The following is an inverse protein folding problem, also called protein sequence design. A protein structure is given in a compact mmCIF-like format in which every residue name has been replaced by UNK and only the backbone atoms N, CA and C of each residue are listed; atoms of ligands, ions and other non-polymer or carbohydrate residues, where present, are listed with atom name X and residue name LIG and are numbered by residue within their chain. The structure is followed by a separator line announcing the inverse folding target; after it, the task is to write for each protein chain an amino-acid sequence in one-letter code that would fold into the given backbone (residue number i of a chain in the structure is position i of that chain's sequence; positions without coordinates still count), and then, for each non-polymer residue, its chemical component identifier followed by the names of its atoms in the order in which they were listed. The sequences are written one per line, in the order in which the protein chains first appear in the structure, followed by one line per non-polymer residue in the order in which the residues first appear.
data_IF_768151695066
#
_entry.id   IF_768151695066
#
_cell.length_a   1.000
_cell.length_b   1.000
_cell.length_c   1.000
_cell.angle_alpha   90.00
_cell.angle_beta   90.00
_cell.angle_gamma   90.00
#
_symmetry.space_group_name_H-M   'P 1'
#
loop_
_entity.id
_entity.type
_entity.pdbx_description
1 polymer ?
#
# COMPACT_ATOMS: atom_id res chain seq x y z
N UNK A 1 8.84 -18.44 -7.83
CA UNK A 1 7.46 -17.68 -6.91
C UNK A 1 8.70 -16.94 -6.17
N UNK A 2 8.16 -15.83 -5.28
CA UNK A 2 8.45 -15.18 -4.90
C UNK A 2 7.32 -14.00 -3.73
N UNK A 3 7.12 -14.20 -2.11
CA UNK A 3 6.16 -13.94 -1.64
C UNK A 3 6.92 -13.16 -0.08
N UNK A 4 6.51 -11.72 -0.20
CA UNK A 4 6.42 -11.05 1.21
C UNK A 4 5.22 -10.61 1.69
N UNK A 5 5.96 -11.36 2.69
CA UNK A 5 4.83 -11.45 4.52
C UNK A 5 5.17 -9.74 5.23
N UNK A 6 4.29 -8.79 4.47
CA UNK A 6 3.93 -7.40 5.26
C UNK A 6 2.85 -7.00 6.40
N UNK A 7 3.20 -7.85 7.61
CA UNK A 7 2.16 -7.57 8.60
C UNK A 7 1.40 -6.20 8.85
N UNK A 8 0.53 -5.42 9.45
CA UNK A 8 0.57 -4.43 10.09
C UNK A 8 1.44 -4.43 11.00
N UNK A 9 1.89 -3.39 11.18
CA UNK A 9 3.33 -2.74 11.65
C UNK A 9 2.78 -2.56 12.86
N UNK A 10 3.64 -2.89 14.09
CA UNK A 10 3.38 -2.44 15.48
C UNK A 10 2.79 -0.39 15.62
N UNK A 11 1.73 0.06 16.30
CA UNK A 11 1.98 1.43 16.36
C UNK A 11 0.97 1.78 17.67
N UNK A 12 1.46 2.62 18.24
CA UNK A 12 0.56 3.18 19.56
C UNK A 12 -0.94 3.94 18.55
N UNK A 13 -1.39 3.44 17.90
CA UNK A 13 -3.04 3.94 17.71
C UNK A 13 -3.52 2.45 16.53
N UNK A 14 -4.76 2.03 17.35
CA UNK A 14 -5.41 1.75 16.34
C UNK A 14 -5.18 0.22 16.56
N UNK A 15 -4.83 -0.81 17.29
CA UNK A 15 -4.27 -1.51 18.14
C UNK A 15 -5.04 -2.81 17.88
N UNK A 16 -6.41 -2.85 17.35
CA UNK A 16 -7.20 -4.00 16.99
C UNK A 16 -7.08 -4.60 16.03
N UNK A 17 -6.39 -3.98 14.62
CA UNK A 17 -6.18 -4.33 13.68
C UNK A 17 -4.64 -4.36 13.26
N UNK A 18 -4.01 -4.77 14.09
CA UNK A 18 -2.37 -5.23 14.72
C UNK A 18 -1.50 -5.41 15.24
N UNK A 19 -0.40 -6.31 14.98
CA UNK A 19 0.50 -6.55 16.15
C UNK A 19 0.87 -5.90 16.84
N UNK A 20 0.97 -6.59 18.44
CA UNK A 20 1.75 -5.86 19.14
C UNK A 20 3.04 -5.43 18.88
N UNK A 21 3.82 -4.18 19.87
CA UNK A 21 5.43 -4.29 19.67
C UNK A 21 6.13 -5.47 20.71
N UNK A 22 5.78 -5.97 20.97
CA UNK A 22 6.31 -7.38 21.84
C UNK A 22 6.19 -8.79 20.72
N UNK A 23 5.10 -8.50 20.10
CA UNK A 23 4.84 -9.74 19.65
C UNK A 23 5.72 -9.69 17.85
N UNK A 24 6.16 -8.75 17.45
CA UNK A 24 6.84 -8.29 16.38
C UNK A 24 8.01 -9.45 16.54
N UNK A 25 8.83 -9.72 17.43
CA UNK A 25 10.15 -10.98 17.34
C UNK A 25 9.19 -12.22 16.96
N UNK A 26 8.57 -12.43 17.61
CA UNK A 26 7.52 -13.77 16.97
C UNK A 26 7.33 -13.55 15.50
N UNK A 27 6.86 -12.64 14.97
CA UNK A 27 6.22 -12.67 13.41
C UNK A 27 7.88 -12.81 12.82
N UNK A 28 8.44 -11.66 12.94
CA UNK A 28 9.62 -11.77 12.72
C UNK A 28 10.27 -13.20 12.47
N UNK A 29 10.52 -13.58 13.50
CA UNK A 29 10.65 -15.46 13.73
C UNK A 29 10.18 -16.63 12.98
N UNK A 30 8.56 -16.48 12.91
CA UNK A 30 7.95 -17.14 12.04
C UNK A 30 8.19 -17.04 10.27
N UNK A 31 8.30 -15.62 9.98
CA UNK A 31 8.63 -15.63 8.68
C UNK A 31 9.97 -15.85 8.20
N UNK A 32 11.27 -15.88 9.01
CA UNK A 32 12.42 -16.08 8.80
C UNK A 32 12.54 -17.77 8.84
N UNK A 33 11.72 -18.46 9.70
CA UNK A 33 11.68 -20.09 10.07
C UNK A 33 10.65 -20.43 8.42
N UNK A 34 9.92 -19.57 7.91
CA UNK A 34 9.35 -20.25 6.61
C UNK A 34 10.50 -19.70 5.80
N UNK A 35 11.27 -18.79 5.77
CA UNK A 35 12.22 -18.59 4.41
C UNK A 35 13.61 -19.33 4.84
N UNK A 36 13.95 -19.98 5.90
CA UNK A 36 14.63 -21.55 5.53
C UNK A 36 14.29 -22.13 5.56
N UNK A 37 13.07 -22.71 5.69
CA UNK A 37 12.29 -24.42 5.41
C UNK A 37 11.68 -24.31 4.32
N UNK A 38 11.86 -23.33 3.38
CA UNK A 38 11.33 -23.11 1.90
C UNK A 38 12.09 -22.69 0.89
N UNK A 39 13.53 -22.15 1.19
CA UNK A 39 14.28 -22.07 0.38
C UNK A 39 14.48 -22.42 -0.75
N UNK A 40 14.68 -23.86 -1.04
CA UNK A 40 14.17 -24.32 -2.36
C UNK A 40 13.37 -24.37 -3.65
N UNK A 41 12.36 -23.92 -2.62
CA UNK A 41 10.82 -24.12 -3.32
C UNK A 41 10.28 -22.57 -3.83
N UNK A 42 10.59 -21.22 -2.87
CA UNK A 42 9.94 -20.28 -3.08
C UNK A 42 10.87 -19.30 -2.26
N UNK A 43 10.96 -17.88 -2.62
CA UNK A 43 11.30 -17.00 -2.07
C UNK A 43 9.88 -16.65 -1.11
N UNK A 44 10.66 -16.30 0.07
CA UNK A 44 10.03 -15.66 1.41
C UNK A 44 10.74 -14.46 1.73
N UNK A 45 9.73 -12.81 1.75
CA UNK A 45 10.38 -11.84 2.10
C UNK A 45 9.91 -11.73 3.63
N UNK A 46 10.82 -11.02 4.46
CA UNK A 46 10.28 -10.13 5.68
C UNK A 46 10.01 -9.01 5.90
N UNK A 47 8.85 -8.62 5.65
CA UNK A 47 8.49 -6.95 5.19
C UNK A 47 7.32 -6.34 6.23
N UNK A 48 6.66 -4.78 6.35
CA UNK A 48 5.99 -4.52 6.96
C UNK A 48 4.75 -3.80 6.26
N UNK A 49 3.90 -3.86 6.60
CA UNK A 49 2.84 -2.94 5.91
C UNK A 49 2.58 -1.28 7.22
N UNK A 50 3.34 -0.48 6.73
CA UNK A 50 3.52 0.57 8.22
C UNK A 50 2.54 1.98 7.91
N UNK A 51 1.15 1.98 8.77
CA UNK A 51 0.45 3.01 8.01
C UNK A 51 1.34 4.33 7.98
N UNK A 52 0.77 5.25 8.02
CA UNK A 52 1.61 6.92 7.72
C UNK A 52 0.75 7.64 8.45
N UNK A 53 1.12 7.39 9.44
CA UNK A 53 0.42 8.47 10.50
C UNK A 53 1.37 9.43 11.39
N UNK A 54 1.30 10.63 11.15
CA UNK A 54 2.37 11.21 11.91
C UNK A 54 2.59 11.73 13.60
N UNK A 55 3.48 11.68 14.14
CA UNK A 55 3.66 11.10 15.57
C UNK A 55 3.04 9.99 16.23
N UNK A 56 3.15 8.90 15.24
CA UNK A 56 2.51 7.25 15.75
C UNK A 56 3.61 6.61 15.01
N UNK A 57 4.12 6.73 14.32
CA UNK A 57 5.04 5.37 13.69
C UNK A 57 6.21 5.64 14.63
N UNK A 58 6.63 4.29 14.75
CA UNK A 58 7.76 3.14 15.70
C UNK A 58 9.22 3.59 14.70
N UNK A 59 10.17 4.02 15.49
CA UNK A 59 11.78 4.29 14.69
C UNK A 59 11.86 3.10 14.81
N UNK A 60 11.89 2.01 15.61
CA UNK A 60 11.71 0.78 15.87
C UNK A 60 11.42 -0.27 14.50
N UNK A 61 10.68 0.38 13.72
CA UNK A 61 9.60 -0.26 12.54
C UNK A 61 10.29 0.53 11.62
N UNK A 62 10.12 1.88 11.23
CA UNK A 62 11.43 2.36 10.60
C UNK A 62 12.55 1.99 10.03
N UNK A 63 13.10 1.52 11.29
CA UNK A 63 14.41 0.93 11.06
C UNK A 63 14.66 -0.23 11.39
N UNK A 64 13.31 -0.89 11.40
CA UNK A 64 14.04 -2.62 11.22
C UNK A 64 14.42 -3.41 9.80
N UNK A 65 15.48 -4.26 10.16
CA UNK A 65 16.47 -5.42 9.41
C UNK A 65 15.10 -5.87 8.58
N UNK A 66 14.11 -5.16 7.75
CA UNK A 66 13.19 -6.08 6.67
C UNK A 66 13.89 -6.01 5.44
N UNK A 67 12.94 -6.53 4.67
CA UNK A 67 12.91 -6.62 2.65
C UNK A 67 12.68 -5.18 2.15
N UNK A 68 11.55 -4.57 2.99
CA UNK A 68 10.89 -3.57 2.00
C UNK A 68 10.04 -3.52 3.77
N UNK A 69 9.21 -1.80 3.16
CA UNK A 69 8.12 -1.29 4.01
C UNK A 69 7.22 -0.71 3.20
N UNK A 70 5.97 -1.23 2.99
CA UNK A 70 5.02 -0.48 2.23
C UNK A 70 4.58 0.25 3.18
N UNK A 71 4.43 1.66 2.75
CA UNK A 71 3.52 3.09 3.65
C UNK A 71 2.15 3.10 3.01
N UNK A 72 1.41 3.09 3.50
CA UNK A 72 -0.11 3.00 3.45
C UNK A 72 -0.99 3.95 4.35
N UNK A 73 -2.14 4.58 3.89
CA UNK A 73 -3.10 5.59 4.46
C UNK A 73 -4.41 4.92 4.88
N UNK A 74 -4.56 4.92 5.76
CA UNK A 74 -5.77 4.25 6.17
C UNK A 74 -6.85 5.36 7.05
N UNK A 75 -6.21 6.56 7.43
CA UNK A 75 -6.83 7.44 8.67
C UNK A 75 -6.49 8.46 7.82
N UNK A 76 -7.46 9.55 7.43
CA UNK A 76 -7.39 10.75 7.62
C UNK A 76 -7.75 11.42 8.56
N UNK A 77 -7.73 13.08 8.68
CA UNK A 77 -7.41 14.11 9.93
C UNK A 77 -9.34 14.21 9.66
N UNK A 78 -10.64 14.10 10.49
CA UNK A 78 -11.64 14.95 10.57
C UNK A 78 -11.81 15.25 12.01
N UNK A 79 -11.79 17.21 11.81
CA UNK A 79 -12.18 17.81 13.32
C UNK A 79 -10.66 17.48 13.81
N UNK A 80 -11.29 17.03 15.26
CA UNK A 80 -10.16 16.81 16.06
C UNK A 80 -9.53 15.19 16.73
N UNK A 81 -10.44 14.19 15.66
CA UNK A 81 -9.92 12.59 15.62
C UNK A 81 -9.60 12.26 14.03
N UNK A 82 -8.97 11.14 14.28
CA UNK A 82 -8.12 10.57 12.90
C UNK A 82 -9.52 9.55 12.46
N UNK A 83 -10.04 9.51 11.13
CA UNK A 83 -11.14 8.69 10.98
C UNK A 83 -10.35 7.84 9.71
N UNK A 84 -10.50 6.45 10.13
CA UNK A 84 -10.43 5.45 9.26
C UNK A 84 -11.29 4.97 8.38
N UNK A 85 -11.12 6.14 7.26
CA UNK A 85 -12.01 6.26 6.22
C UNK A 85 -12.54 4.83 5.40
N UNK A 86 -11.63 3.88 5.63
CA UNK A 86 -11.43 2.42 5.09
C UNK A 86 -12.46 1.39 5.83
N UNK A 87 -13.00 1.65 6.80
CA UNK A 87 -13.66 0.93 7.82
C UNK A 87 -15.10 1.25 7.65
N UNK A 88 -16.47 0.30 7.32
CA UNK A 88 -17.22 0.32 7.55
C UNK A 88 -18.13 0.90 8.19
N UNK A 89 -17.52 0.70 9.67
CA UNK A 89 -18.29 1.30 11.02
C UNK A 89 -17.94 2.81 10.86
N UNK A 90 -17.27 3.56 10.15
CA UNK A 90 -17.27 4.93 10.13
C UNK A 90 -17.41 5.92 8.50
N UNK A 91 -18.46 5.05 8.40
CA UNK A 91 -18.63 5.42 6.17
C UNK A 91 -19.62 7.21 6.42
N UNK A 92 -20.38 6.99 7.86
CA UNK A 92 -21.20 7.74 7.82
C UNK A 92 -20.28 9.39 7.76
N UNK A 93 -19.38 9.38 7.99
CA UNK A 93 -18.87 10.50 7.56
C UNK A 93 -17.91 11.06 6.22
N UNK A 94 -18.37 10.33 5.44
CA UNK A 94 -18.41 11.00 3.72
C UNK A 94 -19.43 11.86 3.90
N UNK A 95 -20.34 11.64 4.41
CA UNK A 95 -21.85 12.17 4.36
C UNK A 95 -21.52 13.87 4.79
N UNK A 96 -20.78 14.11 5.67
CA UNK A 96 -20.19 15.35 6.31
C UNK A 96 -18.93 16.15 5.45
N UNK A 97 -18.30 15.67 4.88
CA UNK A 97 -17.30 15.91 4.24
C UNK A 97 -17.64 16.57 2.71
N UNK A 98 -17.17 17.54 2.00
CA UNK A 98 -16.92 17.67 0.77
C UNK A 98 -15.89 15.98 0.13
N UNK A 99 -16.63 15.73 -0.94
CA UNK A 99 -15.82 14.83 -1.39
C UNK A 99 -14.62 15.15 -1.78
N UNK A 100 -14.62 16.19 -2.64
CA UNK A 100 -13.20 16.81 -3.46
C UNK A 100 -12.37 16.70 -2.52
N UNK A 101 -12.81 17.16 -1.19
CA UNK A 101 -11.75 17.49 -0.07
C UNK A 101 -11.36 16.06 0.87
N UNK A 102 -11.90 15.65 0.25
CA UNK A 102 -11.92 14.28 1.28
C UNK A 102 -10.50 13.47 0.32
N UNK A 103 -10.94 13.98 -0.88
CA UNK A 103 -9.94 13.00 -2.25
C UNK A 103 -8.32 14.01 -1.47
N UNK A 104 -8.46 15.22 -1.89
CA UNK A 104 -7.21 16.14 -1.74
C UNK A 104 -6.18 16.23 -0.84
N UNK A 105 -7.04 15.79 0.19
CA UNK A 105 -6.60 15.18 2.02
C UNK A 105 -5.79 14.20 2.07
N UNK A 106 -6.17 13.32 1.30
CA UNK A 106 -5.97 11.66 1.07
C UNK A 106 -4.64 12.27 0.60
N UNK A 107 -4.56 12.36 -1.10
CA UNK A 107 -3.52 12.50 -2.21
C UNK A 107 -2.47 13.76 -1.29
N UNK A 108 -2.72 14.70 -0.36
CA UNK A 108 -1.84 15.17 0.41
C UNK A 108 -1.03 14.46 1.71
N UNK A 109 -1.59 13.81 2.01
CA UNK A 109 -1.16 12.61 2.90
C UNK A 109 -0.08 11.75 2.48
N UNK A 110 -0.50 11.19 1.21
CA UNK A 110 0.00 10.39 0.39
C UNK A 110 1.82 10.60 0.00
N UNK A 111 1.62 12.35 -0.78
CA UNK A 111 2.72 12.68 -1.08
C UNK A 111 3.43 13.53 1.00
N UNK A 112 3.26 13.17 1.56
CA UNK A 112 3.60 13.79 3.07
C UNK A 112 4.22 12.44 3.07
N UNK A 113 3.64 11.25 3.13
CA UNK A 113 4.36 9.97 3.14
C UNK A 113 5.63 9.57 2.30
N UNK A 114 5.34 9.85 1.45
CA UNK A 114 6.78 10.05 0.40
C UNK A 114 7.69 10.96 0.23
N UNK A 115 7.31 11.76 0.90
CA UNK A 115 8.34 12.59 1.39
C UNK A 115 9.27 12.61 2.42
N UNK A 116 8.53 11.39 3.43
CA UNK A 116 9.50 10.79 4.44
C UNK A 116 11.11 10.31 4.15
N UNK A 117 10.94 9.16 2.94
CA UNK A 117 11.85 8.56 2.03
C UNK A 117 11.71 7.40 3.24
N UNK A 118 11.17 6.51 4.37
CA UNK A 118 10.71 5.51 5.14
C UNK A 118 10.71 4.49 4.13
N UNK A 119 9.66 4.34 2.77
CA UNK A 119 8.81 3.50 2.66
C UNK A 119 9.68 3.37 1.15
N UNK A 120 9.30 2.09 0.78
CA UNK A 120 9.66 1.39 -0.25
C UNK A 120 8.74 1.14 -1.58
N UNK A 121 7.36 0.84 -1.10
CA UNK A 121 6.56 0.88 -1.86
C UNK A 121 5.40 1.78 -1.07
N UNK A 122 4.23 2.32 -2.36
CA UNK A 122 2.98 2.64 -1.79
C UNK A 122 1.71 1.96 -1.99
N UNK A 123 1.37 1.55 -0.57
CA UNK A 123 -0.42 0.48 -0.53
C UNK A 123 -0.91 1.03 -1.06
N UNK A 124 -1.99 -0.07 -1.77
CA UNK A 124 -3.09 0.72 -2.48
C UNK A 124 -3.38 2.31 -3.21
N UNK A 125 -2.74 2.85 -3.78
CA UNK A 125 -2.92 4.20 -4.20
C UNK A 125 -3.78 4.57 -3.86
N UNK A 126 -5.40 4.47 -4.32
CA UNK A 126 -5.99 4.88 -4.24
C UNK A 126 -7.59 4.57 -3.86
N UNK A 127 -6.67 3.64 -2.46
CA UNK A 127 -8.14 3.06 -1.34
C UNK A 127 -9.30 4.02 -0.99
N UNK A 128 -8.92 5.24 -0.67
CA UNK A 128 -10.39 5.82 -0.36
C UNK A 128 -11.50 5.83 -1.27
N UNK A 129 -10.97 5.04 -2.31
CA UNK A 129 -12.70 4.88 -3.40
C UNK A 129 -13.26 3.86 -2.73
N UNK A 130 -12.61 2.86 -2.22
CA UNK A 130 -13.35 1.98 -1.45
C UNK A 130 -14.69 1.55 -1.28
N UNK A 131 -15.74 2.46 -0.71
CA UNK A 131 -17.21 2.26 -0.61
C UNK A 131 -17.74 3.22 -1.49
N UNK A 132 -16.91 3.59 -3.16
CA UNK A 132 -17.51 4.41 -4.05
C UNK A 132 -17.57 5.81 -3.69
N UNK A 133 -17.41 6.50 -3.26
CA UNK A 133 -17.25 7.66 -2.46
C UNK A 133 -16.32 8.48 -3.76
N UNK A 134 -16.76 8.56 -4.54
CA UNK A 134 -15.69 8.98 -5.82
C UNK A 134 -15.67 10.66 -5.72
N UNK A 135 -14.68 11.08 -6.21
CA UNK A 135 -14.17 12.64 -6.67
C UNK A 135 -15.15 13.03 -7.44
N UNK A 136 -15.47 14.33 -7.58
CA UNK A 136 -16.43 15.55 -8.73
C UNK A 136 -15.63 15.79 -9.74
N UNK A 137 -14.21 16.00 -8.94
CA UNK A 137 -13.10 16.75 -10.05
C UNK A 137 -12.06 15.28 -10.58
N UNK A 138 -11.55 15.57 -11.70
CA UNK A 138 -10.43 14.99 -12.33
C UNK A 138 -9.26 14.33 -10.97
N UNK A 139 -9.53 12.82 -11.07
CA UNK A 139 -8.58 12.58 -9.85
C UNK A 139 -6.88 12.68 -10.31
N UNK A 140 -6.83 12.32 -11.79
CA UNK A 140 -5.38 12.75 -12.38
C UNK A 140 -4.71 14.24 -12.03
N UNK A 141 -5.97 15.49 -11.73
CA UNK A 141 -5.42 16.70 -11.51
C UNK A 141 -5.22 16.27 -9.45
N UNK A 142 -5.97 15.81 -8.92
CA UNK A 142 -6.14 15.94 -7.53
C UNK A 142 -4.38 15.11 -7.14
N UNK A 143 -4.05 14.03 -7.68
CA UNK A 143 -3.21 12.86 -7.28
C UNK A 143 -1.99 13.32 -8.29
N UNK A 144 -1.91 14.27 -8.95
CA UNK A 144 -0.80 14.83 -10.00
C UNK A 144 0.50 14.87 -9.10
N UNK A 145 0.62 15.79 -7.82
CA UNK A 145 1.76 16.48 -6.97
C UNK A 145 1.88 14.77 -5.89
N UNK A 146 1.33 14.21 -4.93
CA UNK A 146 1.60 13.08 -4.97
C UNK A 146 2.04 12.03 -5.55
N UNK A 147 1.85 11.65 -7.35
CA UNK A 147 2.72 10.97 -8.01
C UNK A 147 4.08 11.50 -8.08
N UNK A 148 3.99 12.75 -8.92
CA UNK A 148 5.42 13.48 -8.82
C UNK A 148 6.54 12.78 -7.56
N UNK A 149 5.98 13.35 -6.31
CA UNK A 149 6.43 13.12 -5.43
C UNK A 149 7.27 11.63 -5.08
N UNK A 150 6.10 10.78 -5.37
CA UNK A 150 6.03 9.23 -5.41
C UNK A 150 7.71 8.86 -6.35
N UNK A 151 7.36 8.95 -7.29
CA UNK A 151 8.52 9.25 -8.27
C UNK A 151 9.83 9.84 -7.80
N UNK A 152 9.85 10.97 -6.81
CA UNK A 152 11.04 11.89 -6.82
C UNK A 152 11.64 11.43 -5.34
N UNK A 153 11.07 10.67 -4.77
CA UNK A 153 11.21 9.36 -3.53
C UNK A 153 11.72 8.46 -4.03
N UNK A 154 11.78 7.75 -5.39
CA UNK A 154 12.01 6.52 -5.53
C UNK A 154 11.18 5.44 -5.37
N UNK A 155 10.20 5.59 -4.82
CA UNK A 155 8.93 5.00 -4.38
C UNK A 155 8.21 3.83 -5.37
N UNK A 156 7.72 2.41 -5.32
CA UNK A 156 7.08 2.05 -6.34
C UNK A 156 5.44 1.98 -5.47
N UNK A 157 4.72 1.59 -7.25
CA UNK A 157 3.18 1.58 -6.64
C UNK A 157 2.88 0.03 -6.50
N UNK A 158 2.11 -0.07 -5.66
CA UNK A 158 1.31 -1.58 -5.32
C UNK A 158 -0.07 -2.00 -6.04
N UNK A 159 0.13 -2.62 -6.95
CA UNK A 159 -0.83 -3.23 -7.86
C UNK A 159 -1.52 -4.23 -6.92
N UNK A 160 -2.62 -3.94 -6.67
CA UNK A 160 -3.40 -4.14 -5.52
C UNK A 160 -5.00 -4.99 -6.11
N UNK A 161 -4.89 -6.16 -5.71
CA UNK A 161 -6.07 -6.73 -6.32
C UNK A 161 -7.60 -6.59 -5.54
N UNK A 162 -7.13 -6.46 -4.55
CA UNK A 162 -8.13 -6.62 -3.17
C UNK A 162 -9.06 -5.65 -3.31
N UNK A 163 -9.10 -4.50 -4.22
CA UNK A 163 -10.26 -4.07 -4.05
C UNK A 163 -11.36 -4.43 -5.47
N UNK A 164 -11.19 -5.55 -5.70
CA UNK A 164 -12.29 -6.37 -6.47
C UNK A 164 -12.83 -7.58 -5.52
N UNK A 165 -12.48 -7.37 -4.06
CA UNK A 165 -13.22 -8.18 -3.45
C UNK A 165 -14.13 -7.32 -2.27
N UNK A 166 -13.84 -5.83 -2.61
CA UNK A 166 -14.05 -4.60 -2.29
C UNK A 166 -15.83 -3.89 -2.94
N UNK A 167 -16.55 -3.37 -2.33
CA UNK A 167 -17.42 -2.76 -2.94
C UNK A 167 -16.96 -1.56 -4.14
N UNK A 168 -16.29 -1.46 -4.23
CA UNK A 168 -15.51 -0.30 -5.62
C UNK A 168 -15.27 -1.64 -6.59
N UNK A 169 -14.93 -2.56 -6.55
CA UNK A 169 -14.76 -3.99 -7.57
C UNK A 169 -13.68 -3.78 -8.50
N UNK A 170 -12.58 -2.51 -8.28
CA UNK A 170 -11.18 -2.47 -9.34
C UNK A 170 -10.07 -2.51 -8.14
N UNK A 171 -9.16 -2.45 -9.13
CA UNK A 171 -7.56 -3.04 -9.01
C UNK A 171 -7.57 -1.43 -8.10
N UNK A 172 -6.63 -1.42 -7.08
CA UNK A 172 -5.58 -0.44 -6.31
C UNK A 172 -4.15 -0.49 -7.28
N UNK A 173 -3.98 0.79 -7.80
CA UNK A 173 -4.60 1.85 -8.31
C UNK A 173 -5.51 1.76 -9.42
N UNK A 174 -6.84 3.06 -9.67
CA UNK A 174 -7.52 2.94 -10.48
C UNK A 174 -6.30 2.73 -12.24
N UNK A 175 -7.18 1.80 -13.24
CA UNK A 175 -5.86 2.60 -14.56
C UNK A 175 -5.80 3.66 -14.41
N UNK A 176 -6.80 4.66 -14.48
CA UNK A 176 -6.49 6.38 -14.74
C UNK A 176 -5.17 6.60 -14.33
N UNK A 177 -4.99 6.55 -13.14
CA UNK A 177 -3.85 6.63 -12.47
C UNK A 177 -2.52 5.78 -12.06
N UNK A 178 -2.71 4.89 -12.81
CA UNK A 178 -1.59 3.59 -12.94
C UNK A 178 -1.24 4.05 -14.47
N UNK A 179 -1.94 4.71 -15.41
CA UNK A 179 -1.03 6.00 -16.54
C UNK A 179 -0.81 6.54 -16.73
N UNK A 180 -1.19 7.59 -15.16
CA UNK A 180 0.08 8.82 -15.19
C UNK A 180 1.21 8.44 -14.59
N UNK A 181 0.89 7.38 -13.65
CA UNK A 181 2.12 6.71 -13.31
C UNK A 181 3.31 5.96 -14.28
N UNK A 182 2.37 5.44 -14.91
CA UNK A 182 3.53 4.74 -15.76
C UNK A 182 4.42 5.77 -16.95
N UNK A 183 3.19 7.12 -17.24
CA UNK A 183 3.80 8.24 -18.01
C UNK A 183 5.08 9.15 -17.41
N UNK A 184 4.90 9.12 -15.76
CA UNK A 184 6.10 9.20 -15.09
C UNK A 184 7.00 8.62 -14.80
N UNK A 185 7.13 7.33 -15.38
CA UNK A 185 8.30 6.29 -15.01
C UNK A 185 7.87 5.56 -13.68
N UNK A 186 6.87 5.65 -13.02
CA UNK A 186 7.06 4.79 -11.63
C UNK A 186 6.86 3.71 -11.86
N UNK A 187 7.43 2.71 -11.17
CA UNK A 187 7.91 1.14 -11.09
C UNK A 187 6.67 0.65 -10.31
N UNK A 188 6.54 -0.41 -11.06
CA UNK A 188 5.20 -1.18 -10.16
C UNK A 188 5.78 -2.56 -9.15
N UNK A 189 4.85 -3.10 -8.52
CA UNK A 189 5.20 -4.73 -7.91
C UNK A 189 3.65 -5.21 -7.27
N UNK A 190 3.84 -6.22 -7.76
CA UNK A 190 2.33 -6.73 -6.86
C UNK A 190 2.09 -7.31 -5.46
N UNK A 191 0.61 -7.06 -4.83
CA UNK A 191 0.57 -7.26 -3.88
C UNK A 191 -0.73 -7.75 -3.68
N UNK A 192 -1.37 -8.88 -3.06
CA UNK A 192 -2.51 -9.31 -3.12
C UNK A 192 -3.76 -9.24 -1.85
N UNK A 193 -2.32 -8.08 -1.22
CA UNK A 193 -3.73 -7.88 0.41
C UNK A 193 -4.15 -9.10 0.91
N UNK A 194 -3.72 -10.20 1.62
CA UNK A 194 -4.11 -11.58 1.81
C UNK A 194 -4.47 -11.17 2.65
N UNK A 195 -5.30 -11.49 3.51
CA UNK A 195 -5.99 -11.57 4.55
C UNK A 195 -6.47 -13.43 5.27
N UNK A 196 -6.32 -14.20 4.64
CA UNK A 196 -6.37 -15.88 4.23
C UNK A 196 -5.62 -16.63 3.17
N UNK A 197 -5.49 -17.48 3.43
CA UNK A 197 -5.07 -18.43 2.22
C UNK A 197 -5.32 -18.43 0.48
N UNK A 198 -6.72 -18.38 0.57
CA UNK A 198 -7.37 -17.92 -0.71
C UNK A 198 -7.17 -16.85 -1.23
N UNK A 199 -7.10 -16.01 -0.47
CA UNK A 199 -6.23 -14.26 -1.24
C UNK A 199 -4.97 -14.72 -1.87
N UNK A 200 -4.26 -15.78 -1.20
CA UNK A 200 -2.73 -15.47 -2.34
C UNK A 200 -3.16 -15.86 -3.41
N UNK A 201 -2.23 -14.24 -4.13
CA UNK A 201 -1.96 -14.52 -5.41
C UNK A 201 -3.68 -14.29 -6.32
N UNK A 202 -4.79 -14.11 -5.43
CA UNK A 202 -5.97 -13.81 -6.08
C UNK A 202 -5.73 -12.24 -6.97
N UNK A 203 -6.52 -12.77 -8.21
CA UNK A 203 -6.91 -11.07 -9.36
C UNK A 203 -5.35 -10.82 -9.81
N UNK A 204 -4.35 -11.82 -10.25
CA UNK A 204 -2.89 -11.76 -10.45
C UNK A 204 -3.25 -11.29 -11.64
N UNK A 205 -3.73 -12.54 -12.58
CA UNK A 205 -3.82 -12.73 -13.84
C UNK A 205 -5.09 -11.35 -14.40
N UNK A 206 -5.43 -10.54 -13.91
CA UNK A 206 -6.35 -9.26 -13.96
C UNK A 206 -5.14 -8.20 -13.81
N UNK A 207 -4.52 -8.29 -12.73
CA UNK A 207 -3.68 -7.11 -12.42
C UNK A 207 -2.41 -7.10 -13.69
N UNK A 208 -1.99 -8.13 -13.32
CA UNK A 208 -0.58 -8.45 -14.84
C UNK A 208 -1.35 -8.39 -16.19
N UNK A 209 -2.37 -8.21 -16.79
CA UNK A 209 -3.49 -7.84 -17.73
C UNK A 209 -3.42 -6.30 -17.90
N UNK A 210 -3.93 -5.88 -17.08
CA UNK A 210 -4.20 -4.52 -16.40
C UNK A 210 -2.99 -3.51 -17.06
N UNK A 211 -1.55 -3.99 -16.25
CA UNK A 211 -0.34 -3.61 -16.25
C UNK A 211 0.18 -3.55 -17.67
N UNK A 212 0.38 -4.67 -18.37
CA UNK A 212 0.88 -5.07 -19.53
C UNK A 212 0.19 -4.00 -20.96
N UNK A 213 -1.24 -3.68 -20.46
CA UNK A 213 -1.86 -3.17 -21.28
C UNK A 213 -2.13 -2.08 -20.98
N UNK A 214 -1.37 -1.42 -20.25
CA UNK A 214 -0.79 0.11 -20.17
C UNK A 214 0.71 0.25 -20.60
N UNK A 215 1.38 -0.80 -20.46
CA UNK A 215 2.60 -1.17 -21.76
C UNK A 215 3.82 -1.56 -20.32
N UNK A 216 3.59 -1.09 -18.79
CA UNK A 216 4.54 -2.04 -17.94
C UNK A 216 4.78 -3.57 -18.42
N UNK A 217 6.72 -3.51 -18.47
CA UNK A 217 7.61 -4.97 -19.02
C UNK A 217 8.27 -5.26 -17.72
N UNK A 218 8.37 -5.38 -16.96
CA UNK A 218 9.13 -4.70 -15.23
C UNK A 218 8.49 -4.60 -14.20
N UNK A 219 8.55 -5.65 -13.04
CA UNK A 219 7.89 -5.05 -12.02
C UNK A 219 9.60 -5.10 -11.03
N UNK A 220 9.11 -4.52 -9.48
CA UNK A 220 10.01 -4.44 -8.75
C UNK A 220 9.56 -5.57 -7.23
N UNK A 221 11.39 -5.67 -6.95
CA UNK A 221 11.18 -6.80 -5.75
C UNK A 221 12.08 -5.81 -4.59
N UNK A 222 11.95 -6.11 -3.71
CA UNK A 222 12.96 -5.50 -2.73
C UNK A 222 13.86 -6.54 -1.77
N UNK A 223 14.98 -6.31 -1.64
CA UNK A 223 15.92 -7.59 -0.77
C UNK A 223 16.63 -6.19 0.30
N UNK A 224 16.55 -6.28 1.67
CA UNK A 224 17.03 -5.13 2.87
C UNK A 224 16.90 -3.97 2.00
N UNK A 225 15.81 -3.23 1.62
CA UNK A 225 15.28 -2.42 0.53
C UNK A 225 15.91 -1.73 -0.35
N UNK A 226 16.65 -2.54 -0.75
CA UNK A 226 17.04 -2.70 -2.35
C UNK A 226 16.49 -2.89 -3.29
N UNK A 227 15.96 -1.88 -4.52
CA UNK A 227 15.31 -2.36 -5.40
C UNK A 227 15.87 -3.13 -6.44
N UNK A 228 14.94 -3.95 -6.89
CA UNK A 228 15.45 -5.25 -7.66
C UNK A 228 14.84 -5.02 -8.93
N UNK A 229 14.79 -4.94 -10.45
CA UNK A 229 13.85 -4.84 -11.29
C UNK A 229 13.52 -6.36 -12.21
N UNK A 230 12.72 -7.13 -12.18
CA UNK A 230 11.95 -8.16 -12.65
C UNK A 230 10.98 -8.29 -13.93
N UNK A 231 11.32 -9.06 -14.43
CA UNK A 231 10.63 -9.37 -16.24
C UNK A 231 9.34 -10.19 -15.81
N UNK A 232 7.99 -9.67 -16.07
CA UNK A 232 6.97 -10.90 -15.71
C UNK A 232 5.51 -10.69 -16.67
#
# INVERSE_FOLDING_TARGET
DEYGFACHAPMNFDPKYRMKLEERTLYEKWVNEAKEKYKDKIKVLLAYEVDFLNGFMLDEILNANVDYLIGSVHFLQNKNEMWGFDNPEFIGVYKSVDIDKIWEDYFEAIKAMAKTNYFQIVGHLDLIKVFKFLPKKDIRLIAKDSLKQIKKSNMVLEINPAGLRKPINELYPSKQLLEEAFDLGINITFGSDAHSVEHVGFGYDEAVKMVKDIGYKKCVTFYKKEMNLIEF
#
